data_IF_671365024995
#
_entry.id   IF_671365024995
#
_cell.length_a   1.000
_cell.length_b   1.000
_cell.length_c   1.000
_cell.angle_alpha   90.00
_cell.angle_beta   90.00
_cell.angle_gamma   90.00
#
_symmetry.space_group_name_H-M   'P 1'
#
loop_
_entity.id
_entity.type
_entity.pdbx_description
1 polymer ?
#
# COMPACT_ATOMS: atom_id res chain seq x y z
N UNK A 1 -3.00 -24.46 -6.25
CA UNK A 1 -1.40 -24.55 -5.52
C UNK A 1 -0.09 -24.66 -5.85
N UNK A 2 0.56 -23.72 -5.09
CA UNK A 2 1.84 -23.26 -5.40
C UNK A 2 3.22 -24.19 -4.75
N UNK A 3 3.02 -25.03 -5.47
CA UNK A 3 4.29 -26.05 -4.75
C UNK A 3 5.35 -25.92 -4.94
N UNK A 4 6.01 -25.52 -3.52
CA UNK A 4 7.72 -26.17 -3.82
C UNK A 4 8.88 -24.63 -4.02
N UNK A 5 9.05 -23.51 -3.50
CA UNK A 5 9.89 -22.78 -3.06
C UNK A 5 9.76 -21.75 -3.47
N UNK A 6 9.37 -20.93 -2.06
CA UNK A 6 8.81 -19.38 -2.81
C UNK A 6 7.29 -19.03 -1.90
N UNK A 7 7.02 -19.57 -1.42
CA UNK A 7 5.65 -19.66 -0.85
C UNK A 7 5.06 -18.35 0.29
N UNK A 8 6.73 -18.03 0.62
CA UNK A 8 7.08 -16.74 1.58
C UNK A 8 7.51 -15.68 0.43
N UNK A 9 7.84 -15.71 -0.89
CA UNK A 9 7.75 -14.55 -1.74
C UNK A 9 7.01 -12.84 -1.55
N UNK A 10 7.64 -12.29 -1.53
CA UNK A 10 7.00 -11.02 -1.26
C UNK A 10 5.12 -10.66 -2.16
N UNK A 11 6.12 -11.02 -3.46
CA UNK A 11 4.83 -11.04 -4.24
C UNK A 11 3.59 -11.49 -3.93
N UNK A 12 4.20 -12.73 -3.21
CA UNK A 12 2.75 -13.93 -3.28
C UNK A 12 2.15 -12.68 -1.67
N UNK A 13 2.88 -12.41 -1.31
CA UNK A 13 2.44 -12.22 0.63
C UNK A 13 1.51 -10.55 -0.22
N UNK A 14 1.57 -9.68 -1.09
CA UNK A 14 1.50 -8.48 -1.49
C UNK A 14 -0.01 -9.05 -2.04
N UNK A 15 -0.19 -9.81 -3.14
CA UNK A 15 -1.40 -10.75 -4.16
C UNK A 15 -2.23 -11.24 -3.35
N UNK A 16 -1.48 -12.20 -2.32
CA UNK A 16 -2.73 -12.80 -1.35
C UNK A 16 -3.67 -11.43 -0.45
N UNK A 17 -2.79 -10.67 -0.04
CA UNK A 17 -3.33 -9.87 0.77
C UNK A 17 -4.79 -8.88 0.05
N UNK A 18 -3.72 -8.52 -1.26
CA UNK A 18 -4.80 -7.86 -2.13
C UNK A 18 -5.74 -8.81 -2.87
N UNK A 19 -6.00 -9.87 -2.71
CA UNK A 19 -7.40 -11.41 -3.01
C UNK A 19 -7.66 -11.35 -2.74
N UNK A 20 -7.10 -11.41 -0.94
CA UNK A 20 -8.51 -11.40 0.08
C UNK A 20 -9.23 -10.50 0.20
N UNK A 21 -8.95 -9.13 0.18
CA UNK A 21 -9.42 -7.90 0.65
C UNK A 21 -10.31 -8.26 -0.72
N UNK A 22 -9.97 -8.25 -2.04
CA UNK A 22 -10.89 -8.76 -3.27
C UNK A 22 -12.03 -9.06 -3.31
N UNK A 23 -11.90 -10.52 -2.70
CA UNK A 23 -13.03 -11.67 -2.16
C UNK A 23 -13.82 -11.48 -1.47
N UNK A 24 -13.46 -10.81 -0.43
CA UNK A 24 -14.37 -10.65 0.54
C UNK A 24 -15.40 -9.50 0.18
N UNK A 25 -15.37 -8.82 -0.76
CA UNK A 25 -16.32 -8.17 -1.44
C UNK A 25 -17.17 -7.10 -0.48
N UNK A 26 -16.38 -7.02 0.60
CA UNK A 26 -17.11 -5.99 1.46
C UNK A 26 -16.94 -4.53 1.13
N UNK A 27 -15.85 -4.55 0.24
CA UNK A 27 -15.84 -2.95 -0.12
C UNK A 27 -16.22 -2.08 -1.38
N UNK A 28 -17.12 -1.40 -1.28
CA UNK A 28 -18.03 -1.65 -2.88
C UNK A 28 -17.82 0.50 -3.32
N UNK A 29 -17.62 1.29 -2.38
CA UNK A 29 -17.03 2.26 -2.55
C UNK A 29 -16.33 2.51 -3.85
N UNK A 30 -15.10 1.49 -3.99
CA UNK A 30 -14.41 1.53 -5.32
C UNK A 30 -14.59 0.02 -5.58
N UNK A 31 -14.46 0.23 -6.98
CA UNK A 31 -14.20 -1.49 -8.08
C UNK A 31 -12.39 -1.60 -7.77
N UNK A 32 -12.34 -2.84 -7.34
CA UNK A 32 -11.19 -3.72 -7.49
C UNK A 32 -10.86 -4.41 -8.54
N UNK A 33 -10.05 -4.45 -9.46
CA UNK A 33 -9.64 -5.53 -10.37
C UNK A 33 -8.33 -6.07 -10.47
N UNK A 34 -8.62 -7.33 -11.13
CA UNK A 34 -6.76 -7.85 -11.09
C UNK A 34 -7.02 -8.29 -12.61
N UNK A 35 -5.85 -7.57 -12.89
CA UNK A 35 -5.43 -8.06 -14.50
C UNK A 35 -4.20 -8.93 -14.26
N UNK A 36 -3.83 -9.91 -15.33
CA UNK A 36 -2.91 -10.83 -15.43
C UNK A 36 -2.24 -10.43 -17.04
N UNK A 37 -0.62 -10.60 -17.10
CA UNK A 37 -0.24 -11.06 -18.35
C UNK A 37 0.83 -11.51 -18.61
N UNK A 38 1.23 -12.67 -19.36
CA UNK A 38 -0.07 -13.41 -20.52
C UNK A 38 -1.28 -13.53 -20.03
N UNK A 39 -2.22 -13.75 -20.70
CA UNK A 39 -3.41 -14.09 -20.09
C UNK A 39 -3.14 -15.66 -19.35
N UNK A 40 -2.86 -16.61 -19.94
CA UNK A 40 -2.58 -18.09 -20.02
C UNK A 40 -1.60 -18.31 -18.76
N UNK A 41 -0.34 -17.56 -18.68
CA UNK A 41 0.85 -17.66 -17.59
C UNK A 41 1.03 -16.29 -17.30
N UNK A 42 0.19 -15.28 -16.07
CA UNK A 42 0.36 -14.33 -16.08
C UNK A 42 1.98 -14.37 -15.31
N UNK A 43 2.60 -13.24 -15.88
CA UNK A 43 3.65 -13.13 -14.96
C UNK A 43 3.91 -11.31 -14.80
N UNK A 44 2.64 -10.83 -15.56
CA UNK A 44 3.13 -9.14 -14.61
C UNK A 44 0.92 -9.52 -14.41
N UNK A 45 1.34 -8.93 -13.01
CA UNK A 45 -0.03 -8.79 -12.22
C UNK A 45 -0.59 -7.51 -11.76
N UNK A 46 -1.50 -6.59 -12.48
CA UNK A 46 -1.69 -5.10 -12.07
C UNK A 46 -3.19 -5.36 -11.20
N UNK A 47 -2.95 -5.35 -10.20
CA UNK A 47 -4.31 -4.18 -9.24
C UNK A 47 -4.77 -3.37 -9.65
N UNK A 48 -6.13 -2.84 -9.79
CA UNK A 48 -6.43 -1.74 -10.38
C UNK A 48 -7.55 -1.26 -9.19
N UNK A 49 -7.30 -0.47 -9.00
CA UNK A 49 -8.51 0.30 -8.08
C UNK A 49 -9.05 1.30 -9.10
N UNK A 50 -10.17 1.29 -8.90
CA UNK A 50 -10.80 2.79 -9.65
C UNK A 50 -12.42 2.99 -8.88
N UNK A 51 -12.77 4.36 -9.23
CA UNK A 51 -14.18 4.89 -8.63
C UNK A 51 -14.43 6.38 -9.81
N UNK A 52 -15.66 6.47 -9.16
CA UNK A 52 -16.20 7.84 -10.13
C UNK A 52 -15.27 9.09 -9.03
N UNK A 53 -15.02 9.24 -8.14
CA UNK A 53 -13.75 10.29 -6.89
C UNK A 53 -12.57 10.16 -6.76
N UNK A 54 -11.77 8.58 -6.89
CA UNK A 54 -10.40 8.09 -7.63
C UNK A 54 -10.49 7.89 -8.72
N UNK A 55 -9.02 8.91 -8.89
CA UNK A 55 -8.31 8.31 -10.24
C UNK A 55 -7.88 7.04 -9.91
N UNK A 56 -7.64 6.39 -11.40
CA UNK A 56 -6.91 5.31 -11.29
C UNK A 56 -6.16 4.59 -10.60
N UNK A 57 -5.37 4.19 -9.60
CA UNK A 57 -4.95 3.64 -8.95
C UNK A 57 -3.88 1.97 -8.82
N UNK A 58 -3.05 2.03 -9.68
CA UNK A 58 -2.57 0.50 -9.77
C UNK A 58 -1.31 0.55 -9.12
N UNK A 59 -1.00 -1.07 -8.46
CA UNK A 59 -0.15 -1.64 -8.04
C UNK A 59 0.13 -2.99 -8.83
N UNK A 60 1.54 -2.45 -9.48
CA UNK A 60 1.88 -3.63 -10.63
C UNK A 60 2.73 -4.80 -9.46
N UNK A 61 2.76 -5.74 -9.50
CA UNK A 61 3.55 -6.77 -9.56
C UNK A 61 4.36 -7.54 -11.12
N UNK A 62 5.55 -7.36 -10.78
CA UNK A 62 6.44 -7.88 -11.67
C UNK A 62 7.18 -9.33 -11.95
N UNK A 63 7.65 -10.00 -12.72
CA UNK A 63 8.10 -11.62 -12.32
C UNK A 63 9.15 -12.28 -11.63
N UNK A 64 8.77 -12.92 -10.59
CA UNK A 64 10.22 -13.42 -9.61
C UNK A 64 11.60 -13.23 -10.65
N UNK A 65 11.34 -14.49 -12.00
CA UNK A 65 12.60 -14.70 -12.56
C UNK A 65 13.09 -13.16 -13.31
N UNK A 66 12.73 -12.19 -13.40
CA UNK A 66 13.44 -11.08 -13.62
C UNK A 66 12.39 -10.74 -14.82
N UNK A 67 12.50 -9.22 -15.22
CA UNK A 67 11.69 -8.71 -15.93
C UNK A 67 11.87 -9.01 -17.66
N UNK A 68 10.97 -9.31 -18.27
CA UNK A 68 10.51 -9.90 -20.27
C UNK A 68 10.16 -8.15 -20.68
N UNK A 69 11.16 -7.19 -20.43
CA UNK A 69 10.19 -5.92 -21.53
C UNK A 69 9.66 -6.27 -22.50
N UNK A 70 9.31 -6.78 -23.16
CA UNK A 70 8.33 -7.04 -24.43
C UNK A 70 7.21 -7.37 -23.75
N UNK A 71 6.97 -8.20 -22.59
CA UNK A 71 5.88 -8.62 -22.24
C UNK A 71 5.24 -7.30 -21.34
N UNK A 72 6.33 -6.56 -20.58
CA UNK A 72 5.96 -5.51 -20.04
C UNK A 72 5.48 -4.36 -20.34
N UNK A 73 6.34 -4.19 -21.92
CA UNK A 73 5.95 -3.14 -22.74
C UNK A 73 4.01 -3.12 -23.57
N UNK A 74 4.02 -4.48 -23.80
CA UNK A 74 2.38 -4.56 -24.43
C UNK A 74 1.56 -4.67 -23.23
N UNK A 75 2.06 -5.42 -21.94
CA UNK A 75 0.85 -5.37 -20.40
C UNK A 75 0.67 -4.19 -20.43
N UNK A 76 1.34 -3.08 -20.13
CA UNK A 76 1.35 -1.16 -19.89
C UNK A 76 0.27 -1.10 -20.85
N UNK A 77 0.42 -1.27 -22.55
CA UNK A 77 -0.04 -0.76 -23.53
C UNK A 77 -1.61 -0.95 -23.08
N UNK A 78 -2.01 -2.52 -22.94
CA UNK A 78 -3.11 -2.78 -22.87
C UNK A 78 -3.82 -2.41 -21.56
N UNK A 79 -3.36 -2.24 -20.54
CA UNK A 79 -3.68 -1.89 -19.26
C UNK A 79 -3.97 -0.21 -19.55
N UNK A 80 -3.12 0.34 -20.22
CA UNK A 80 -3.56 1.86 -20.48
C UNK A 80 -5.07 2.01 -21.03
N UNK A 81 -4.79 1.37 -22.18
CA UNK A 81 -5.77 1.37 -23.40
C UNK A 81 -7.57 1.13 -22.51
N UNK A 82 -7.69 -0.23 -21.56
CA UNK A 82 -8.24 -0.40 -20.93
C UNK A 82 -8.99 0.74 -19.81
N UNK A 83 -8.02 1.49 -19.35
CA UNK A 83 -8.22 2.32 -18.46
C UNK A 83 -8.20 4.18 -18.91
N UNK A 84 -8.40 3.82 -20.43
CA UNK A 84 -8.23 5.43 -21.10
C UNK A 84 -9.46 6.05 -20.89
N UNK A 85 -10.50 5.88 -20.38
CA UNK A 85 -11.91 6.74 -20.34
C UNK A 85 -12.04 7.29 -18.92
N UNK A 86 -11.53 6.03 -17.80
CA UNK A 86 -11.37 6.85 -16.38
C UNK A 86 -10.01 7.31 -16.26
N UNK A 87 -8.50 7.16 -16.99
CA UNK A 87 -7.91 8.22 -17.30
C UNK A 87 -7.86 9.50 -17.61
N UNK A 88 -8.99 9.95 -18.69
CA UNK A 88 -9.41 10.84 -19.31
C UNK A 88 -9.92 11.45 -18.28
N UNK A 89 -11.08 11.07 -17.74
CA UNK A 89 -12.39 11.84 -16.86
C UNK A 89 -11.45 12.24 -15.68
N UNK A 90 -10.79 11.23 -14.87
CA UNK A 90 -9.92 12.35 -13.85
C UNK A 90 -8.71 12.97 -14.04
N UNK A 91 -8.40 13.13 -15.26
CA UNK A 91 -7.25 13.61 -15.51
C UNK A 91 -5.72 13.11 -15.10
N UNK A 92 -5.93 12.42 -14.10
CA UNK A 92 -5.01 11.30 -13.42
C UNK A 92 -4.97 10.45 -13.37
N UNK A 93 -4.14 9.67 -13.07
CA UNK A 93 -3.21 8.28 -12.80
C UNK A 93 -2.04 8.11 -11.69
N UNK A 94 -2.25 6.81 -11.08
CA UNK A 94 -1.42 6.85 -9.75
C UNK A 94 -0.45 5.31 -9.67
N UNK A 95 0.54 5.02 -10.10
CA UNK A 95 1.30 3.29 -10.29
C UNK A 95 2.22 3.48 -9.16
N UNK A 96 2.01 2.49 -8.29
CA UNK A 96 2.93 1.73 -7.68
C UNK A 96 3.63 0.50 -7.80
N UNK A 97 4.78 0.37 -8.63
CA UNK A 97 5.64 -0.52 -9.16
C UNK A 97 7.22 -0.52 -8.84
N UNK A 98 8.15 -1.08 -9.82
CA UNK A 98 9.45 -1.20 -9.78
C UNK A 98 9.35 -0.11 -10.51
N UNK A 99 10.92 0.43 -10.55
CA UNK A 99 11.17 1.92 -11.93
C UNK A 99 10.89 1.25 -12.81
N UNK A 100 11.41 0.18 -13.65
CA UNK A 100 11.00 -0.35 -15.31
C UNK A 100 9.78 -0.08 -15.59
N UNK A 101 9.11 -0.73 -14.69
CA UNK A 101 7.49 -0.64 -15.09
C UNK A 101 7.09 0.61 -15.01
N UNK A 102 6.93 1.80 -13.67
CA UNK A 102 6.39 3.13 -13.95
C UNK A 102 7.25 4.04 -15.16
N UNK A 103 8.48 3.61 -15.52
CA UNK A 103 9.01 4.10 -16.39
C UNK A 103 8.15 4.00 -17.66
N UNK A 104 7.35 2.20 -18.07
CA UNK A 104 7.01 1.28 -19.37
C UNK A 104 5.64 2.38 -19.22
N UNK A 105 5.08 2.59 -18.48
CA UNK A 105 3.90 3.69 -18.41
C UNK A 105 3.89 5.16 -18.44
N UNK A 106 5.31 5.89 -18.60
CA UNK A 106 5.18 7.02 -18.63
C UNK A 106 5.36 6.88 -19.74
N UNK A 107 5.98 6.23 -20.39
CA UNK A 107 6.38 5.94 -22.05
C UNK A 107 5.30 5.81 -22.65
N UNK A 108 4.40 5.26 -22.33
CA UNK A 108 3.25 4.52 -23.32
C UNK A 108 2.12 5.59 -22.89
N UNK A 109 1.86 6.35 -21.90
CA UNK A 109 0.89 7.16 -20.92
C UNK A 109 0.30 8.39 -22.52
N UNK A 110 0.96 9.12 -22.74
CA UNK A 110 0.90 10.18 -23.83
C UNK A 110 0.42 10.01 -25.45
N UNK A 111 1.01 8.68 -25.83
CA UNK A 111 0.22 8.33 -27.30
C UNK A 111 -1.01 7.33 -27.05
N UNK A 112 -1.48 6.77 -25.94
CA UNK A 112 -2.60 5.88 -25.67
C UNK A 112 -4.04 7.44 -25.52
N UNK A 113 -3.20 8.09 -24.33
CA UNK A 113 -4.25 8.82 -24.25
C UNK A 113 -4.52 10.20 -25.32
N UNK A 114 -3.47 10.44 -26.08
CA UNK A 114 -3.20 11.13 -26.98
C UNK A 114 -2.99 12.94 -26.46
N UNK A 115 -2.50 12.95 -25.29
CA UNK A 115 -2.42 14.07 -23.92
C UNK A 115 -0.77 13.79 -23.74
N UNK A 116 -0.07 14.77 -24.05
CA UNK A 116 0.83 14.94 -22.97
C UNK A 116 0.53 15.00 -21.36
N UNK A 117 1.60 14.41 -20.20
CA UNK A 117 1.50 14.73 -19.43
C UNK A 117 2.74 14.81 -18.48
N UNK A 118 2.38 15.59 -16.68
CA UNK A 118 3.55 15.63 -16.25
C UNK A 118 3.32 14.63 -14.69
N UNK A 119 4.89 13.96 -14.67
CA UNK A 119 4.63 13.74 -13.14
C UNK A 119 4.71 14.79 -12.07
N UNK A 120 3.80 14.69 -11.46
CA UNK A 120 3.59 15.36 -10.19
C UNK A 120 3.79 14.78 -8.92
N UNK A 121 3.65 13.87 -8.68
CA UNK A 121 4.68 12.84 -7.64
C UNK A 121 5.57 11.60 -8.02
N UNK A 122 6.51 11.40 -7.39
CA UNK A 122 7.72 10.51 -7.68
C UNK A 122 8.50 10.40 -6.36
N UNK A 123 7.89 9.34 -5.87
CA UNK A 123 8.48 8.32 -4.00
C UNK A 123 8.93 7.31 -4.35
N UNK A 124 10.09 7.33 -4.30
CA UNK A 124 10.64 6.15 -4.00
C UNK A 124 10.73 5.77 -2.82
N UNK A 125 10.49 4.14 -2.27
CA UNK A 125 10.06 3.67 -1.08
C UNK A 125 10.33 2.27 -1.27
N UNK A 126 11.51 2.43 -0.02
CA UNK A 126 11.53 1.31 0.29
C UNK A 126 10.36 0.00 0.91
N UNK A 127 10.74 -1.02 0.64
CA UNK A 127 9.27 -1.82 0.95
C UNK A 127 9.69 -3.01 3.04
N UNK A 128 8.79 -2.97 3.64
CA UNK A 128 9.12 -4.14 4.85
C UNK A 128 8.03 -4.65 4.43
N UNK A 129 8.35 -5.84 4.84
CA UNK A 129 7.70 -6.91 5.05
C UNK A 129 7.98 -8.26 6.46
N UNK A 130 6.96 -8.18 7.06
CA UNK A 130 7.00 -9.75 7.87
C UNK A 130 7.23 -10.78 7.67
N UNK A 131 8.40 -11.94 7.75
CA UNK A 131 8.16 -12.79 7.43
C UNK A 131 6.88 -13.77 8.61
N UNK A 132 6.75 -15.36 7.97
CA UNK A 132 5.87 -15.89 8.75
C UNK A 132 6.46 -16.06 10.47
N UNK A 133 7.96 -16.31 10.57
CA UNK A 133 8.14 -15.60 12.00
C UNK A 133 7.96 -14.99 12.78
N UNK A 134 8.35 -13.75 11.80
CA UNK A 134 8.53 -12.27 12.70
C UNK A 134 6.47 -12.08 12.96
N UNK A 135 5.71 -12.62 12.40
CA UNK A 135 4.56 -12.72 12.34
C UNK A 135 3.65 -13.65 13.58
N UNK A 136 4.25 -14.58 13.46
CA UNK A 136 4.34 -15.50 14.89
C UNK A 136 4.64 -14.98 16.22
N UNK A 137 6.13 -14.38 16.15
CA UNK A 137 6.57 -13.50 17.40
C UNK A 137 5.76 -12.49 17.77
N UNK A 138 4.92 -11.52 16.51
CA UNK A 138 4.08 -10.68 16.97
C UNK A 138 2.78 -10.74 17.39
N UNK A 139 2.24 -11.99 16.99
CA UNK A 139 0.86 -12.44 17.67
C UNK A 139 0.85 -12.96 18.98
N UNK A 140 1.76 -12.94 19.95
CA UNK A 140 2.35 -13.43 21.32
C UNK A 140 2.98 -12.33 21.95
N UNK A 141 3.35 -11.53 21.16
CA UNK A 141 3.97 -10.12 21.94
C UNK A 141 2.50 -9.32 22.56
N UNK A 142 3.24 -8.64 23.89
CA UNK A 142 2.48 -7.59 24.56
C UNK A 142 2.97 -5.99 24.05
N UNK A 143 2.21 -5.70 23.32
CA UNK A 143 2.39 -3.75 23.14
C UNK A 143 3.01 -3.01 24.29
N UNK A 144 3.97 -2.69 24.23
CA UNK A 144 4.08 -1.37 25.34
C UNK A 144 3.48 -0.06 24.73
N UNK A 145 3.16 0.08 25.46
CA UNK A 145 1.33 1.75 25.44
C UNK A 145 1.94 2.35 26.63
N UNK A 146 2.71 3.68 25.94
CA UNK A 146 2.40 4.71 26.65
C UNK A 146 1.48 4.67 27.60
N UNK A 147 1.69 5.28 29.18
CA UNK A 147 0.77 5.20 30.65
C UNK A 147 -0.01 6.62 30.25
N UNK A 148 -1.69 6.24 30.20
CA UNK A 148 -2.66 6.84 29.77
C UNK A 148 -3.10 6.91 28.54
N UNK A 149 -2.41 6.08 27.54
CA UNK A 149 -3.05 5.89 26.35
C UNK A 149 -3.57 4.47 26.31
N UNK A 150 -4.49 4.92 25.07
CA UNK A 150 -5.10 3.12 24.65
C UNK A 150 -4.78 3.02 23.46
N UNK A 151 -4.90 1.87 22.89
CA UNK A 151 -4.91 1.37 21.79
C UNK A 151 -6.00 0.43 21.22
N UNK A 152 -7.21 1.31 20.35
CA UNK A 152 -8.16 0.75 19.84
C UNK A 152 -9.01 0.92 18.15
N UNK A 153 -9.73 -0.03 17.97
CA UNK A 153 -9.96 0.42 16.77
C UNK A 153 -10.32 1.81 16.24
N UNK A 154 -10.39 2.44 14.95
CA UNK A 154 -10.48 3.65 14.25
C UNK A 154 -12.31 3.87 14.67
N UNK A 155 -12.81 4.75 15.17
CA UNK A 155 -14.38 5.32 14.65
C UNK A 155 -13.83 5.70 13.87
N UNK A 156 -14.72 5.37 12.73
CA UNK A 156 -14.77 6.02 11.31
C UNK A 156 -16.07 7.33 11.29
N UNK A 157 -16.75 7.44 11.95
CA UNK A 157 -17.69 8.42 12.07
C UNK A 157 -17.31 9.80 12.75
N UNK A 158 -16.35 9.46 13.59
CA UNK A 158 -15.84 10.06 14.90
C UNK A 158 -14.46 10.64 14.50
N UNK A 159 -13.85 10.35 13.78
CA UNK A 159 -12.03 10.66 12.90
C UNK A 159 -12.36 10.57 11.88
N UNK A 160 -13.23 10.19 11.09
CA UNK A 160 -12.72 9.83 9.77
C UNK A 160 -12.38 11.35 8.77
N UNK A 161 -13.54 12.38 9.46
CA UNK A 161 -13.15 13.79 8.95
C UNK A 161 -11.60 14.60 9.03
N UNK A 162 -11.49 13.94 10.48
CA UNK A 162 -9.78 14.54 11.12
C UNK A 162 -8.79 14.39 10.12
N UNK A 163 -8.93 12.56 10.22
CA UNK A 163 -8.02 11.52 9.65
C UNK A 163 -8.00 11.96 7.94
N UNK A 164 -8.81 12.31 7.31
CA UNK A 164 -9.36 12.61 5.69
C UNK A 164 -8.15 13.97 6.08
N UNK A 165 -8.73 14.85 6.56
CA UNK A 165 -7.68 15.94 6.31
C UNK A 165 -6.59 16.26 6.86
N UNK A 166 -5.82 15.74 7.14
CA UNK A 166 -4.64 15.14 8.07
C UNK A 166 -4.29 14.31 6.87
N UNK A 167 -4.35 13.61 6.04
CA UNK A 167 -3.64 13.45 4.91
C UNK A 167 -3.56 13.57 4.03
N UNK A 168 -2.32 13.75 3.70
CA UNK A 168 -1.42 14.54 2.15
C UNK A 168 -2.17 13.65 1.09
N UNK A 169 -2.78 12.23 1.35
CA UNK A 169 -2.67 12.02 0.05
C UNK A 169 -4.19 10.91 -0.16
N UNK A 170 -5.10 12.01 0.45
CA UNK A 170 -6.39 12.12 0.77
C UNK A 170 -6.81 12.32 -0.48
N UNK A 171 -8.03 11.71 -1.29
CA UNK A 171 -8.75 11.83 -2.72
C UNK A 171 -10.03 12.53 -2.17
N UNK A 172 -10.72 11.83 -1.32
CA UNK A 172 -11.93 11.58 -0.81
C UNK A 172 -12.08 11.18 0.77
N UNK A 173 -13.13 12.26 1.33
CA UNK A 173 -12.96 11.96 2.58
C UNK A 173 -14.33 10.48 2.55
N UNK A 174 -15.12 9.97 1.88
CA UNK A 174 -16.32 8.86 1.84
C UNK A 174 -15.22 8.41 1.38
N UNK A 175 -14.12 7.64 0.49
CA UNK A 175 -13.32 6.92 0.29
C UNK A 175 -12.88 6.42 1.53
N UNK A 176 -11.81 7.60 2.33
CA UNK A 176 -11.06 7.56 3.53
C UNK A 176 -11.99 6.83 4.66
N UNK A 177 -13.14 7.25 4.67
CA UNK A 177 -14.58 6.73 5.98
C UNK A 177 -14.71 5.13 5.67
N UNK A 178 -14.96 5.04 4.26
CA UNK A 178 -14.99 3.61 4.28
C UNK A 178 -14.11 2.97 4.48
N UNK A 179 -12.87 3.10 3.87
CA UNK A 179 -11.66 2.51 4.61
C UNK A 179 -11.63 2.21 5.96
N UNK A 180 -11.86 3.10 6.63
CA UNK A 180 -11.67 3.15 8.11
C UNK A 180 -12.61 2.30 8.88
N UNK A 181 -13.72 2.17 8.21
CA UNK A 181 -14.68 0.90 8.22
C UNK A 181 -14.63 -0.22 8.28
N UNK A 182 -14.21 -0.60 7.25
CA UNK A 182 -14.33 -1.87 6.15
C UNK A 182 -12.62 -2.29 6.42
N UNK A 183 -11.80 -1.81 6.86
CA UNK A 183 -10.09 -2.11 6.99
C UNK A 183 -9.41 -1.83 8.11
N UNK A 184 -8.82 -2.79 8.39
CA UNK A 184 -7.91 -2.73 9.92
C UNK A 184 -7.29 -1.55 10.04
N UNK A 185 -7.77 -0.48 10.96
CA UNK A 185 -7.39 0.44 11.71
C UNK A 185 -7.11 0.59 13.08
N UNK A 186 -6.28 1.45 13.32
CA UNK A 186 -6.25 1.41 14.87
C UNK A 186 -5.47 3.06 15.18
N UNK A 187 -6.39 3.44 16.49
CA UNK A 187 -5.65 4.91 16.56
C UNK A 187 -4.86 4.73 18.39
N UNK A 188 -4.41 5.85 18.79
CA UNK A 188 -4.13 6.13 19.85
C UNK A 188 -4.80 7.09 20.81
N UNK A 189 -5.86 7.04 21.72
CA UNK A 189 -6.12 7.65 22.41
C UNK A 189 -5.57 8.30 23.95
N UNK A 190 -5.82 9.70 24.20
CA UNK A 190 -5.43 10.15 25.71
C UNK A 190 -7.13 9.43 26.51
N UNK A 191 -6.43 9.62 27.94
CA UNK A 191 -7.75 9.29 28.75
C UNK A 191 -8.78 10.15 28.73
N UNK A 192 -8.99 11.13 28.01
CA UNK A 192 -10.07 12.20 27.52
C UNK A 192 -10.64 11.37 26.40
N UNK A 193 -9.53 10.58 25.76
CA UNK A 193 -10.15 9.97 24.53
C UNK A 193 -10.14 10.93 23.32
N UNK A 194 -9.24 12.00 23.62
CA UNK A 194 -9.04 12.75 22.30
C UNK A 194 -7.82 11.68 21.44
N UNK A 195 -8.02 11.74 20.38
CA UNK A 195 -7.18 11.41 19.16
C UNK A 195 -6.07 11.58 19.14
N UNK A 196 -4.93 10.52 19.60
CA UNK A 196 -3.58 11.00 19.13
C UNK A 196 -2.59 10.92 18.23
N UNK A 197 -3.02 9.59 17.50
CA UNK A 197 -2.25 9.10 15.99
C UNK A 197 -3.52 8.33 15.42
N UNK A 198 -3.40 7.72 14.63
CA UNK A 198 -3.62 6.53 13.46
C UNK A 198 -2.47 5.68 12.85
N UNK A 199 -3.26 4.44 12.66
CA UNK A 199 -2.94 3.66 11.19
C UNK A 199 -4.14 3.24 10.26
N UNK A 200 -3.90 2.90 9.34
CA UNK A 200 -5.02 1.68 8.56
C UNK A 200 -4.09 0.91 7.52
N UNK A 201 -4.55 -0.12 7.05
CA UNK A 201 -4.20 -0.74 6.25
C UNK A 201 -5.20 -0.29 4.66
N UNK A 202 -4.24 -0.30 4.19
CA UNK A 202 -4.72 0.19 2.27
C UNK A 202 -5.34 -0.17 1.59
N UNK A 203 -5.83 -0.33 0.54
CA UNK A 203 -6.52 -1.39 -0.49
C UNK A 203 -6.16 -2.60 -0.91
N UNK A 204 -4.64 -2.15 -0.72
CA UNK A 204 -3.52 -3.07 -1.41
C UNK A 204 -3.20 -4.51 -0.64
N UNK A 205 -3.53 -4.17 1.07
CA UNK A 205 -3.22 -4.91 2.72
C UNK A 205 -1.75 -4.30 3.02
N UNK A 206 -1.48 -3.27 2.24
CA UNK A 206 -0.10 -2.47 3.10
C UNK A 206 -0.48 -1.76 4.43
N UNK A 207 0.40 -2.10 5.44
CA UNK A 207 0.16 -0.95 6.41
C UNK A 207 -0.10 0.68 5.47
N UNK A 208 -0.59 1.79 6.47
CA UNK A 208 -0.77 2.98 5.24
C UNK A 208 -1.46 4.13 6.06
N UNK A 209 -0.94 5.61 5.69
CA UNK A 209 -1.86 6.62 6.67
C UNK A 209 -1.04 6.51 8.00
N UNK A 210 0.09 6.43 8.26
CA UNK A 210 0.72 6.23 9.94
C UNK A 210 1.04 7.72 10.20
N UNK A 211 0.25 8.20 11.32
CA UNK A 211 0.79 9.31 11.72
C UNK A 211 0.36 9.66 13.37
N UNK A 212 1.51 10.36 13.61
CA UNK A 212 1.02 10.84 15.03
C UNK A 212 0.71 12.61 15.21
N UNK A 213 -0.14 12.85 16.08
CA UNK A 213 -0.29 14.23 15.62
C UNK A 213 1.50 15.39 16.75
N UNK A 214 1.83 16.06 16.37
CA UNK A 214 2.99 17.00 16.58
C UNK A 214 3.16 16.62 17.86
N UNK A 215 2.50 16.93 18.79
CA UNK A 215 2.41 17.33 20.31
C UNK A 215 2.74 15.89 21.04
N UNK A 216 2.30 15.19 19.98
CA UNK A 216 2.24 13.29 20.71
C UNK A 216 3.22 12.70 20.10
N UNK A 217 4.27 13.28 19.58
CA UNK A 217 5.73 12.49 18.61
C UNK A 217 6.60 12.17 19.79
N UNK A 218 7.87 11.22 19.32
CA UNK A 218 8.67 10.74 20.24
C UNK A 218 8.52 10.16 21.44
N UNK A 219 7.15 9.46 21.93
CA UNK A 219 6.57 8.93 23.02
C UNK A 219 6.75 7.45 22.48
N UNK A 220 6.58 6.93 21.59
CA UNK A 220 7.12 5.14 20.67
C UNK A 220 5.70 4.85 20.33
N UNK A 221 4.43 6.16 20.06
CA UNK A 221 3.31 5.78 20.00
C UNK A 221 2.68 5.26 18.37
N UNK A 222 3.64 5.88 17.39
CA UNK A 222 3.69 5.52 16.03
C UNK A 222 3.79 3.99 16.14
N UNK A 223 5.19 3.42 16.73
CA UNK A 223 5.36 2.23 16.56
C UNK A 223 4.00 1.24 17.37
N UNK A 224 3.88 1.80 18.54
CA UNK A 224 2.63 1.01 19.27
C UNK A 224 1.64 1.22 18.68
N UNK A 225 0.96 2.08 17.90
CA UNK A 225 -0.20 1.68 16.77
C UNK A 225 -0.17 0.99 15.52
N UNK A 226 1.80 1.23 14.80
CA UNK A 226 1.70 0.23 13.57
C UNK A 226 1.66 -1.39 14.27
N UNK A 227 2.47 -1.40 15.30
CA UNK A 227 2.25 -2.62 15.98
C UNK A 227 1.45 -3.57 16.22
N UNK A 228 0.39 -2.75 16.87
CA UNK A 228 -1.16 -3.30 16.97
C UNK A 228 -1.58 -3.19 15.76
N UNK A 229 -1.70 -2.35 14.61
CA UNK A 229 -2.56 -2.97 13.29
C UNK A 229 -1.42 -4.26 12.78
N UNK A 230 -0.40 -4.29 12.76
CA UNK A 230 0.18 -5.61 12.11
C UNK A 230 0.04 -6.73 13.16
N UNK A 231 -1.15 -6.62 14.46
CA UNK A 231 -0.84 -8.10 14.92
C UNK A 231 -2.61 -8.19 14.75
N UNK A 232 -3.21 -7.32 14.19
CA UNK A 232 -4.64 -7.29 13.84
C UNK A 232 -5.01 -7.86 12.67
N UNK A 233 -3.83 -7.13 11.72
CA UNK A 233 -3.80 -8.13 10.23
C UNK A 233 -3.42 -9.55 10.29
N UNK A 234 -2.08 -9.73 11.06
CA UNK A 234 -1.94 -11.29 11.05
C UNK A 234 -3.09 -12.13 11.61
N UNK A 235 -3.66 -11.74 12.50
CA UNK A 235 -4.65 -12.47 13.18
C UNK A 235 -6.01 -12.66 11.90
N UNK A 236 -6.18 -11.82 11.31
CA UNK A 236 -7.01 -11.97 9.91
C UNK A 236 -6.38 -12.89 8.76
N UNK A 237 -5.15 -13.63 8.99
CA UNK A 237 -4.56 -14.01 8.00
C UNK A 237 -4.08 -13.15 7.08
N UNK A 238 -3.58 -12.11 7.24
CA UNK A 238 -3.32 -10.92 5.77
C UNK A 238 -1.95 -11.22 6.10
N UNK A 239 -1.21 -10.92 5.04
CA UNK A 239 0.44 -10.68 4.67
C UNK A 239 0.77 -9.51 5.56
N UNK A 240 2.02 -8.65 6.31
CA UNK A 240 2.30 -7.46 6.86
C UNK A 240 3.18 -7.05 6.12
N UNK A 241 2.93 -5.87 5.34
CA UNK A 241 3.99 -4.77 4.66
C UNK A 241 3.40 -3.24 4.75
N UNK A 242 4.39 -2.99 4.52
CA UNK A 242 4.57 -1.96 4.27
C UNK A 242 5.65 -1.26 3.59
N UNK A 243 5.34 0.35 2.89
CA UNK A 243 6.37 1.35 2.20
C UNK A 243 6.78 2.47 3.34
N UNK A 244 8.02 2.69 2.96
CA UNK A 244 8.82 3.76 3.65
C UNK A 244 9.62 4.47 2.50
N UNK A 245 9.10 6.05 2.57
CA UNK A 245 9.54 6.95 1.46
C UNK A 245 11.14 6.98 2.10
N UNK A 246 12.20 7.22 1.34
CA UNK A 246 13.48 7.44 1.63
C UNK A 246 13.75 8.54 1.98
N UNK A 247 13.03 9.28 2.04
CA UNK A 247 13.17 10.68 2.00
C UNK A 247 12.86 10.95 3.61
N UNK A 248 11.74 10.03 4.38
CA UNK A 248 11.98 9.83 5.65
C UNK A 248 12.32 8.95 6.77
N UNK A 249 13.83 9.84 6.34
CA UNK A 249 14.89 9.12 7.33
C UNK A 249 14.33 8.68 8.63
N UNK A 250 14.37 9.11 9.60
CA UNK A 250 13.48 8.47 10.95
C UNK A 250 12.86 7.03 10.92
N UNK A 251 11.55 7.26 10.23
CA UNK A 251 10.80 5.73 9.64
C UNK A 251 11.63 5.07 9.17
N UNK A 252 12.61 5.16 7.93
CA UNK A 252 13.37 4.26 7.14
C UNK A 252 14.37 3.57 8.66
N UNK A 253 14.86 4.44 9.24
CA UNK A 253 16.31 3.92 9.79
C UNK A 253 15.75 3.39 11.28
N UNK A 254 14.23 3.61 11.50
CA UNK A 254 13.79 2.95 12.40
C UNK A 254 13.47 1.70 12.14
N UNK A 255 12.57 1.18 10.75
CA UNK A 255 12.20 0.08 10.49
C UNK A 255 13.43 -1.12 10.24
N UNK A 256 14.08 -0.76 9.90
CA UNK A 256 15.51 -1.05 9.64
C UNK A 256 15.98 -1.48 11.02
N UNK A 257 16.07 -0.93 11.75
CA UNK A 257 16.70 -1.44 13.00
C UNK A 257 15.61 -2.51 13.80
N UNK A 258 13.98 -2.41 13.66
CA UNK A 258 13.39 -3.32 14.05
C UNK A 258 13.11 -4.67 13.97
N UNK A 259 13.46 -5.35 14.83
CA UNK A 259 13.40 -7.06 14.53
C UNK A 259 12.23 -7.45 14.05
N UNK A 260 11.18 -7.12 14.08
CA UNK A 260 9.65 -7.09 13.43
C UNK A 260 9.92 -7.36 11.96
N UNK A 261 10.59 -6.29 11.26
CA UNK A 261 10.68 -5.44 10.34
C UNK A 261 11.48 -6.60 9.25
N UNK A 262 11.46 -6.73 8.17
CA UNK A 262 12.87 -7.39 7.21
C UNK A 262 12.47 -6.18 5.94
N UNK A 263 13.49 -5.75 5.54
CA UNK A 263 13.48 -4.97 4.42
C UNK A 263 13.63 -5.84 2.99
N UNK A 264 12.83 -5.66 2.25
CA UNK A 264 12.58 -7.24 0.98
C UNK A 264 13.79 -6.39 -0.10
N UNK A 265 14.59 -7.51 -0.23
CA UNK A 265 15.57 -7.55 -1.43
C UNK A 265 15.04 -7.74 -2.55
N UNK A 266 16.11 -8.07 -3.35
CA UNK A 266 16.12 -8.53 -4.83
C UNK A 266 17.19 -9.70 -4.64
N UNK A 267 16.98 -11.28 -5.18
CA UNK A 267 17.71 -12.23 -4.92
C UNK A 267 19.17 -11.92 -4.61
N UNK A 268 19.97 -10.97 -5.10
CA UNK A 268 21.37 -10.45 -5.00
C UNK A 268 21.42 -10.43 -3.55
N UNK A 269 20.50 -10.44 -2.99
CA UNK A 269 20.31 -10.00 -0.88
C UNK A 269 20.62 -9.02 -0.84
N UNK A 270 20.98 -7.73 -1.52
CA UNK A 270 22.22 -6.31 -1.59
C UNK A 270 21.42 -5.54 -2.07
N UNK A 271 20.61 -5.76 -3.09
CA UNK A 271 19.80 -4.11 -3.36
C UNK A 271 18.09 -4.41 -3.03
N UNK A 272 17.85 -3.57 -2.01
CA UNK A 272 16.21 -2.73 -2.22
C UNK A 272 15.68 -3.25 -3.69
N UNK A 273 14.37 -3.91 -3.25
CA UNK A 273 13.81 -4.11 -3.94
C UNK A 273 12.59 -2.87 -3.52
N UNK A 274 12.92 -2.01 -4.17
CA UNK A 274 12.14 -1.14 -4.02
C UNK A 274 10.99 0.08 -5.16
N UNK A 275 10.04 0.47 -4.50
CA UNK A 275 8.53 0.47 -5.20
C UNK A 275 8.68 2.07 -5.40
N UNK A 276 8.13 2.53 -6.32
CA UNK A 276 8.11 3.82 -6.64
C UNK A 276 6.51 4.17 -6.55
N UNK A 277 5.79 4.80 -6.42
CA UNK A 277 4.53 6.09 -6.63
C UNK A 277 5.42 7.12 -7.36
N UNK A 278 4.50 6.86 -8.61
CA UNK A 278 4.52 7.81 -9.40
C UNK A 278 2.98 8.35 -9.76
N UNK A 279 2.65 9.23 -9.67
CA UNK A 279 1.72 9.96 -10.03
C UNK A 279 1.75 10.87 -11.45
N UNK A 280 0.84 10.65 -12.16
CA UNK A 280 0.54 11.43 -13.62
C UNK A 280 -0.21 12.44 -13.53
N UNK A 281 -0.39 13.57 -14.18
CA UNK A 281 -1.32 14.58 -14.71
C UNK A 281 -1.08 14.55 -16.18
N UNK A 282 -2.54 15.19 -16.67
CA UNK A 282 -2.78 15.29 -18.23
C UNK A 282 -2.59 16.80 -18.29
N UNK A 283 -1.88 17.42 -19.33
CA UNK A 283 -2.05 18.67 -19.40
C UNK A 283 -2.96 19.25 -20.24
#
# INVERSE_FOLDING_TARGET
KLSGVNEEAYANTFLHSTLNIAIAGDFTITSLEVLGYPENDPQYIYCVETSEVQHPYLHVRKPLSGDNIEFLNESVKLVLDRLRDQIVAHGRIMVSADDATTHAFERFLPPIVGRPFNRIVDSECAMFCMTCEQRQKLAEMDIPVPDGVTLEKVDADRDGETIHAMWKNGISADVTIARLRYFPSICARDQNGNLLGWAMSGRFGQISNEFVLPEHRNKGLGKAIETRLAQEMTRMGHGVLKYVEYSNTNVYESALRNPLWTLWRMEDEKTPNNVYFRKFEIL
#
